data_IF_570512114417
#
_entry.id   IF_570512114417
#
_cell.length_a   1.000
_cell.length_b   1.000
_cell.length_c   1.000
_cell.angle_alpha   90.00
_cell.angle_beta   90.00
_cell.angle_gamma   90.00
#
_symmetry.space_group_name_H-M   'P 1'
#
loop_
_entity.id
_entity.type
_entity.pdbx_description
1 polymer ?
#
# COMPACT_ATOMS: atom_id res chain seq x y z
N UNK A 1 23.44 -2.74 -1.13
CA UNK A 1 22.04 -1.93 -0.03
C UNK A 1 21.08 -3.01 -0.22
N UNK A 2 20.86 -3.41 1.13
CA UNK A 2 19.76 -4.55 1.15
C UNK A 2 18.36 -3.78 1.38
N UNK A 3 17.25 -4.07 1.25
CA UNK A 3 16.14 -3.64 1.40
C UNK A 3 15.73 -2.91 2.66
N UNK A 4 15.72 -1.54 2.87
CA UNK A 4 15.85 -0.51 3.96
C UNK A 4 13.92 -1.73 4.04
N UNK A 5 13.81 -1.81 6.02
CA UNK A 5 12.81 -1.65 6.53
C UNK A 5 11.69 -0.60 6.16
N UNK A 6 10.31 -0.96 5.83
CA UNK A 6 9.26 -0.53 5.91
C UNK A 6 7.96 -0.24 5.78
N UNK A 7 7.08 0.07 5.91
CA UNK A 7 5.70 0.08 6.53
C UNK A 7 4.91 0.53 5.54
N UNK A 8 3.27 -0.22 5.56
CA UNK A 8 2.20 0.23 5.06
C UNK A 8 1.20 0.92 6.18
N UNK A 9 0.93 2.43 5.61
CA UNK A 9 0.08 2.80 6.60
C UNK A 9 -1.42 2.49 5.95
N UNK A 10 -2.00 2.19 6.56
CA UNK A 10 -2.98 1.21 6.17
C UNK A 10 -4.42 2.58 6.64
N UNK A 11 -4.19 3.54 7.46
CA UNK A 11 -5.39 4.72 7.38
C UNK A 11 -5.31 6.02 6.62
N UNK A 12 -4.02 6.41 5.66
CA UNK A 12 -3.45 6.96 5.57
C UNK A 12 -3.85 6.78 3.33
N UNK A 13 -5.42 5.81 3.51
CA UNK A 13 -5.68 5.83 2.12
C UNK A 13 -5.97 7.16 1.10
N UNK A 14 -5.25 6.71 -0.47
CA UNK A 14 -5.59 8.38 -0.65
C UNK A 14 -5.91 7.59 -2.21
N UNK A 15 -6.63 8.70 -2.96
CA UNK A 15 -7.17 8.50 -4.28
C UNK A 15 -6.07 9.17 -5.16
N UNK A 16 -5.42 9.14 -5.99
CA UNK A 16 -4.57 9.46 -6.82
C UNK A 16 -4.40 9.04 -8.27
N UNK A 17 -4.12 10.17 -9.71
CA UNK A 17 -4.42 9.91 -10.28
C UNK A 17 -2.60 9.52 -10.57
N UNK A 18 -2.37 8.44 -10.81
CA UNK A 18 -1.28 7.87 -10.92
C UNK A 18 -0.63 7.92 -12.31
N UNK A 19 -1.24 8.18 -13.53
CA UNK A 19 -0.77 8.49 -14.75
C UNK A 19 -0.54 10.10 -15.15
N UNK A 20 -0.68 10.45 -14.31
CA UNK A 20 -0.96 12.47 -14.65
C UNK A 20 0.60 12.43 -13.56
N UNK A 21 0.90 11.75 -12.75
CA UNK A 21 1.56 11.41 -11.82
C UNK A 21 3.22 10.80 -12.16
N UNK A 22 3.15 9.87 -13.59
CA UNK A 22 4.31 9.57 -14.06
C UNK A 22 4.51 8.34 -12.57
N UNK A 23 3.62 7.92 -11.93
CA UNK A 23 4.21 6.83 -10.71
C UNK A 23 4.76 5.58 -11.84
N UNK A 24 5.81 4.83 -11.41
CA UNK A 24 6.67 3.51 -11.92
C UNK A 24 6.70 2.84 -10.73
N UNK A 25 6.63 1.97 -11.17
CA UNK A 25 5.91 0.18 -10.17
C UNK A 25 7.53 -0.01 -9.53
N UNK A 26 7.52 -0.20 -8.43
CA UNK A 26 9.20 -0.70 -7.58
C UNK A 26 8.78 -1.59 -7.44
N UNK A 27 7.84 -2.68 -7.23
CA UNK A 27 7.77 -3.88 -6.92
C UNK A 27 6.52 -4.27 -6.35
N UNK A 28 6.09 -5.81 -5.85
CA UNK A 28 4.85 -6.15 -5.50
C UNK A 28 4.96 -6.97 -3.97
N UNK A 29 4.16 -6.31 -2.84
CA UNK A 29 4.51 -7.37 -1.65
C UNK A 29 3.57 -8.45 -1.52
N UNK A 30 3.81 -9.08 -0.84
CA UNK A 30 3.19 -10.85 -0.75
C UNK A 30 1.65 -10.71 -0.47
N UNK A 31 0.61 -11.57 -1.29
CA UNK A 31 -0.87 -12.24 -1.03
C UNK A 31 -1.22 -11.73 0.56
N UNK A 32 -0.28 -12.43 1.26
CA UNK A 32 -0.41 -12.21 3.18
C UNK A 32 -0.45 -10.98 3.69
N UNK A 33 0.64 -10.07 3.35
CA UNK A 33 0.21 -8.55 3.64
C UNK A 33 -0.40 -7.32 2.91
N UNK A 34 -1.24 -7.63 1.43
CA UNK A 34 -1.90 -7.41 0.70
C UNK A 34 -3.14 -7.83 1.93
N UNK A 35 -3.70 -8.73 2.23
CA UNK A 35 -4.62 -9.49 3.06
C UNK A 35 -4.88 -8.11 4.03
N UNK A 36 -3.74 -8.42 5.08
CA UNK A 36 -3.68 -7.99 6.47
C UNK A 36 -4.30 -6.74 6.02
N UNK A 37 -3.08 -5.26 5.03
CA UNK A 37 -3.43 -4.44 4.82
C UNK A 37 -5.14 -4.11 4.39
N UNK A 38 -5.55 -4.69 3.93
CA UNK A 38 -7.26 -4.67 3.24
C UNK A 38 -8.07 -5.29 4.64
N UNK A 39 -7.95 -5.94 5.53
CA UNK A 39 -7.98 -6.38 6.78
C UNK A 39 -8.25 -5.13 7.64
N UNK A 40 -7.50 -4.45 7.95
CA UNK A 40 -7.05 -2.72 8.45
C UNK A 40 -7.48 -2.18 8.09
N UNK A 41 -7.89 -1.82 6.65
CA UNK A 41 -8.50 -0.64 5.81
C UNK A 41 -10.27 -0.97 6.41
N UNK A 42 -10.50 -2.10 6.11
CA UNK A 42 -11.98 -2.43 6.59
C UNK A 42 -12.62 -1.84 8.15
N UNK A 43 -11.48 -2.32 9.05
CA UNK A 43 -11.44 -1.88 10.58
C UNK A 43 -11.95 -0.38 10.68
N UNK A 44 -11.19 0.30 9.15
CA UNK A 44 -11.20 2.16 9.90
C UNK A 44 -12.83 2.63 8.84
N UNK A 45 -13.30 2.06 8.00
CA UNK A 45 -14.37 1.91 7.31
C UNK A 45 -16.19 1.37 7.52
N UNK A 46 -15.64 0.21 8.29
CA UNK A 46 -17.05 -0.26 8.82
C UNK A 46 -17.37 -1.54 7.70
#
# INVERSE_FOLDING_TARGET
MGPSPSAVLADQVKSLDWRKRRAKHKGIISVAELAEVRAKIRALIG
#
